data_IF_396525267084
#
_entry.id   IF_396525267084
#
_cell.length_a   1.000
_cell.length_b   1.000
_cell.length_c   1.000
_cell.angle_alpha   90.00
_cell.angle_beta   90.00
_cell.angle_gamma   90.00
#
_symmetry.space_group_name_H-M   'P 1'
#
loop_
_entity.id
_entity.type
_entity.pdbx_description
1 polymer ?
#
# COMPACT_ATOMS: atom_id res chain seq x y z
N UNK A 1 9.95 -10.65 -1.49
CA UNK A 1 8.88 -9.95 -0.34
C UNK A 1 9.51 -9.67 0.53
N UNK A 2 10.51 -10.26 0.88
CA UNK A 2 11.61 -9.86 1.71
C UNK A 2 11.35 -8.09 2.17
N UNK A 3 11.28 -7.37 1.15
CA UNK A 3 11.17 -5.49 1.07
C UNK A 3 10.02 -4.85 0.27
N UNK A 4 9.03 -5.58 0.32
CA UNK A 4 7.75 -4.99 -0.17
C UNK A 4 6.99 -4.48 0.61
N UNK A 5 6.89 -2.83 0.25
CA UNK A 5 5.66 -2.05 1.00
C UNK A 5 4.81 -2.34 0.64
N UNK A 6 3.75 -2.07 1.61
CA UNK A 6 2.22 -1.89 1.75
C UNK A 6 1.85 -1.05 1.13
N UNK A 7 1.13 -1.36 -0.02
CA UNK A 7 0.51 -0.53 -1.06
C UNK A 7 -1.03 -1.23 -1.28
N UNK A 8 -1.66 -0.44 -1.70
CA UNK A 8 -2.84 -0.79 -1.67
C UNK A 8 -4.24 -0.10 -2.57
N UNK A 9 -5.17 -0.33 -3.45
CA UNK A 9 -5.76 0.41 -3.60
C UNK A 9 -7.41 -0.03 -3.50
N UNK A 10 -8.38 0.65 -2.93
CA UNK A 10 -9.66 0.29 -3.19
C UNK A 10 -10.26 -0.70 -4.35
N UNK A 11 -10.51 -1.80 -4.07
CA UNK A 11 -11.15 -2.79 -4.58
C UNK A 11 -11.94 -2.49 -6.28
N UNK A 12 -11.62 -3.42 -7.15
CA UNK A 12 -12.29 -2.90 -8.64
C UNK A 12 -11.59 -2.03 -9.16
N UNK A 13 -10.48 -1.16 -8.67
CA UNK A 13 -9.69 -0.49 -9.27
C UNK A 13 -8.18 -0.58 -9.25
N UNK A 14 -8.07 -1.62 -9.10
CA UNK A 14 -6.69 -1.91 -9.01
C UNK A 14 -5.68 -1.99 -10.44
N UNK A 15 -6.65 -2.33 -11.25
CA UNK A 15 -6.29 -2.63 -13.10
C UNK A 15 -5.76 -1.00 -13.71
N UNK A 16 -6.73 0.04 -13.13
CA UNK A 16 -6.97 1.21 -13.63
C UNK A 16 -5.89 2.07 -12.95
N UNK A 17 -5.79 1.90 -11.45
CA UNK A 17 -4.50 2.45 -10.69
C UNK A 17 -3.68 2.40 -11.51
N UNK A 18 -2.55 1.43 -10.79
CA UNK A 18 -1.57 0.73 -11.46
C UNK A 18 -0.91 1.03 -12.88
N UNK A 19 -1.87 1.03 -13.84
CA UNK A 19 -1.81 1.26 -15.02
C UNK A 19 -1.50 2.73 -15.49
N UNK A 20 -2.47 3.40 -14.54
CA UNK A 20 -2.11 4.90 -14.84
C UNK A 20 -0.86 5.19 -13.85
N UNK A 21 -0.55 4.49 -12.58
CA UNK A 21 0.70 4.77 -11.84
C UNK A 21 1.91 4.85 -12.76
N UNK A 22 1.81 4.08 -14.02
CA UNK A 22 3.07 3.91 -14.21
C UNK A 22 3.00 4.07 -15.57
N UNK A 23 1.88 4.74 -16.57
CA UNK A 23 1.98 5.93 -17.68
C UNK A 23 2.67 7.13 -16.79
N UNK A 24 2.14 7.13 -15.67
CA UNK A 24 3.07 8.51 -15.08
C UNK A 24 4.36 8.61 -14.51
N UNK A 25 4.78 7.64 -14.10
CA UNK A 25 6.04 7.33 -13.92
C UNK A 25 6.70 7.20 -14.94
N UNK A 26 6.21 6.58 -16.63
CA UNK A 26 6.81 6.34 -17.69
C UNK A 26 7.07 8.14 -18.39
N UNK A 27 6.01 8.87 -18.22
CA UNK A 27 5.81 9.99 -18.59
C UNK A 27 6.90 11.64 -17.83
N UNK A 28 7.39 10.82 -16.86
CA UNK A 28 8.07 11.86 -15.75
C UNK A 28 9.59 11.17 -15.79
N UNK A 29 9.73 10.54 -16.62
CA UNK A 29 10.78 9.41 -17.05
C UNK A 29 11.68 9.01 -15.73
N UNK A 30 10.64 8.63 -14.88
CA UNK A 30 10.93 7.80 -13.40
C UNK A 30 11.07 6.16 -13.91
N UNK A 31 12.55 5.49 -12.95
CA UNK A 31 12.46 4.89 -13.16
C UNK A 31 11.35 3.94 -12.00
N UNK A 32 10.12 3.46 -12.41
CA UNK A 32 9.41 3.08 -11.01
C UNK A 32 8.39 1.96 -11.71
N UNK A 33 7.46 1.52 -11.28
CA UNK A 33 7.09 0.10 -11.47
C UNK A 33 5.89 -0.03 -10.57
N UNK A 34 5.16 0.47 -11.00
CA UNK A 34 3.54 -0.63 -9.82
C UNK A 34 3.37 -1.74 -10.30
N UNK A 35 3.16 -2.92 -9.48
CA UNK A 35 2.22 -4.71 -10.47
C UNK A 35 1.54 -4.87 -9.08
N UNK A 36 0.07 -5.29 -9.68
CA UNK A 36 -0.84 -5.99 -8.73
C UNK A 36 -0.02 -7.20 -8.29
N UNK A 37 -0.52 -7.55 -6.86
CA UNK A 37 0.29 -8.53 -6.20
C UNK A 37 -0.85 -9.84 -6.60
N UNK A 38 -1.80 -9.31 -7.03
CA UNK A 38 -2.89 -10.68 -7.00
C UNK A 38 -3.53 -11.24 -5.81
N UNK A 39 -3.68 -10.42 -4.87
CA UNK A 39 -4.43 -10.58 -3.83
C UNK A 39 -5.19 -9.67 -3.32
N UNK A 40 -5.89 -9.55 -2.24
CA UNK A 40 -6.73 -8.45 -1.68
C UNK A 40 -6.68 -8.91 -0.06
N UNK A 41 -7.02 -7.42 0.39
CA UNK A 41 -7.09 -7.48 2.08
C UNK A 41 -8.48 -6.98 2.08
N UNK A 42 -9.17 -7.40 3.42
CA UNK A 42 -9.97 -6.40 3.54
C UNK A 42 -9.93 -6.42 5.46
N UNK A 43 -10.09 -5.29 4.94
CA UNK A 43 -10.55 -4.58 6.96
C UNK A 43 -11.62 -4.31 7.02
N UNK A 44 -11.62 -4.37 8.38
CA UNK A 44 -13.30 -4.00 9.02
C UNK A 44 -13.68 -2.91 8.99
N UNK A 45 -12.77 -1.63 8.84
CA UNK A 45 -12.97 -0.07 8.87
C UNK A 45 -12.66 0.36 7.69
N UNK A 46 -12.15 0.13 6.36
CA UNK A 46 -12.34 0.74 5.16
C UNK A 46 -12.86 0.07 4.29
N UNK A 47 -12.89 -1.18 4.39
CA UNK A 47 -13.51 -1.49 3.08
C UNK A 47 -11.96 -2.85 1.96
N UNK A 48 -12.56 -3.21 1.64
CA UNK A 48 -11.67 -3.88 0.81
C UNK A 48 -10.62 -3.36 -0.56
N UNK A 49 -9.10 -4.27 -0.23
CA UNK A 49 -8.09 -3.45 -1.36
C UNK A 49 -7.21 -4.43 -1.56
N UNK A 50 -7.10 -3.71 -2.86
CA UNK A 50 -6.20 -4.72 -3.79
C UNK A 50 -5.08 -4.06 -4.03
N UNK A 51 -4.04 -5.39 -3.21
CA UNK A 51 -2.89 -5.27 -3.04
C UNK A 51 -1.79 -4.87 -4.41
N UNK A 52 -0.75 -4.45 -3.95
CA UNK A 52 0.57 -4.04 -5.11
C UNK A 52 1.91 -3.91 -4.78
N UNK A 53 2.53 -3.88 -5.45
CA UNK A 53 4.07 -3.87 -4.87
C UNK A 53 4.68 -2.65 -5.89
N UNK A 54 4.89 -1.57 -5.65
CA UNK A 54 6.09 -0.57 -5.90
C UNK A 54 7.52 -1.31 -5.88
N UNK A 55 7.66 -0.93 -7.41
CA UNK A 55 9.44 -0.74 -7.43
C UNK A 55 9.95 0.79 -7.75
N UNK A 56 11.35 0.97 -6.88
CA UNK A 56 11.72 2.20 -6.93
C UNK A 56 11.19 3.23 -5.59
N UNK A 57 12.15 4.19 -5.62
CA UNK A 57 11.98 5.15 -4.87
C UNK A 57 10.38 5.47 -3.87
N UNK A 58 10.46 4.34 -2.45
CA UNK A 58 8.68 4.76 -1.69
C UNK A 58 8.24 6.28 -1.32
N UNK A 59 9.16 7.42 -1.87
CA UNK A 59 8.47 8.83 -1.24
C UNK A 59 7.83 9.08 -2.63
N UNK A 60 8.18 8.83 -3.98
CA UNK A 60 7.74 9.11 -4.97
C UNK A 60 6.35 7.98 -4.79
N UNK A 61 6.52 6.77 -4.37
CA UNK A 61 5.19 6.34 -4.67
C UNK A 61 4.12 6.46 -4.00
N UNK A 62 4.75 6.94 -2.62
CA UNK A 62 3.56 8.09 -1.78
C UNK A 62 3.05 8.97 -1.92
N UNK A 63 3.95 10.08 -3.10
CA UNK A 63 2.89 11.29 -4.17
C UNK A 63 2.20 10.83 -4.89
N UNK A 64 2.86 9.68 -5.70
CA UNK A 64 2.31 8.87 -6.64
C UNK A 64 0.63 8.48 -6.46
N UNK A 65 0.47 7.81 -5.21
CA UNK A 65 -0.21 7.14 -4.56
C UNK A 65 -1.29 7.65 -4.45
N UNK A 66 -1.24 9.12 -3.48
CA UNK A 66 -2.09 9.94 -3.30
C UNK A 66 -2.81 10.73 -4.89
N UNK A 67 -1.89 10.94 -5.53
CA UNK A 67 -2.26 11.58 -7.12
C UNK A 67 -3.65 10.65 -7.55
N UNK A 68 -3.52 9.23 -7.24
CA UNK A 68 -4.54 8.52 -7.45
C UNK A 68 -5.41 8.41 -7.34
N UNK A 69 -5.46 8.80 -5.63
CA UNK A 69 -6.36 8.31 -5.20
C UNK A 69 -7.25 9.51 -5.04
N UNK A 70 -6.60 10.44 -5.24
CA UNK A 70 -7.32 12.01 -5.97
C UNK A 70 -8.28 12.09 -7.24
N UNK A 71 -7.33 11.50 -8.15
CA UNK A 71 -8.00 11.62 -9.45
C UNK A 71 -9.13 10.13 -9.37
N UNK A 72 -9.05 9.12 -8.74
CA UNK A 72 -9.92 8.25 -8.98
C UNK A 72 -10.89 7.82 -8.38
N UNK A 73 -10.81 8.75 -7.07
CA UNK A 73 -11.55 9.22 -5.99
C UNK A 73 -11.89 7.92 -4.92
N UNK A 74 -10.79 7.51 -4.95
CA UNK A 74 -10.28 5.98 -4.27
C UNK A 74 -10.26 6.08 -2.93
N UNK A 75 -10.13 4.94 -2.28
CA UNK A 75 -9.24 4.63 -0.98
C UNK A 75 -7.91 4.18 -1.05
N UNK A 76 -6.97 4.65 -0.99
CA UNK A 76 -5.54 4.07 -0.87
C UNK A 76 -5.17 3.42 0.48
N UNK A 77 -4.34 2.45 0.38
CA UNK A 77 -2.91 2.24 1.65
C UNK A 77 -1.61 2.51 1.13
N UNK A 78 -1.16 3.99 2.11
CA UNK A 78 0.19 3.81 1.88
C UNK A 78 0.96 3.03 3.22
N UNK A 79 1.64 2.32 2.51
CA UNK A 79 2.61 1.83 3.04
C UNK A 79 4.20 2.29 3.54
N UNK A 80 5.03 1.42 4.07
CA UNK A 80 6.36 1.64 4.09
C UNK A 80 6.83 2.35 4.82
N UNK A 81 6.10 2.50 6.20
CA UNK A 81 6.28 3.11 7.12
C UNK A 81 7.10 2.33 8.21
N UNK A 82 8.45 2.28 8.13
CA UNK A 82 9.42 1.62 9.35
C UNK A 82 9.33 1.47 10.69
N UNK A 83 8.97 0.81 11.40
CA UNK A 83 8.79 1.19 13.06
C UNK A 83 10.06 1.88 13.40
N UNK A 84 10.26 3.24 14.36
CA UNK A 84 11.48 3.42 14.88
C UNK A 84 12.04 2.40 15.97
N UNK A 85 11.61 2.07 16.41
CA UNK A 85 12.09 0.70 17.25
C UNK A 85 12.77 -0.07 16.61
N UNK A 86 14.94 -0.76 16.94
CA UNK A 86 15.14 -1.67 16.40
C UNK A 86 14.46 -2.64 17.35
N UNK A 87 13.51 -3.03 17.72
CA UNK A 87 12.96 -4.38 18.20
C UNK A 87 13.50 -5.45 17.91
N UNK A 88 14.43 -6.39 18.13
CA UNK A 88 14.12 -7.21 17.64
C UNK A 88 13.20 -8.54 17.67
N UNK A 89 12.40 -8.11 16.88
CA UNK A 89 11.05 -8.73 16.71
C UNK A 89 11.47 -9.51 15.43
N UNK A 90 11.19 -10.92 15.95
CA UNK A 90 11.20 -12.25 15.43
C UNK A 90 10.41 -12.07 14.33
N UNK A 91 9.13 -11.17 14.00
CA UNK A 91 7.99 -11.12 13.04
C UNK A 91 8.20 -9.54 12.36
N UNK A 92 8.29 -9.78 11.08
CA UNK A 92 8.12 -8.25 10.13
C UNK A 92 6.57 -7.58 10.28
N UNK A 93 6.83 -6.69 10.53
CA UNK A 93 5.68 -5.39 10.79
C UNK A 93 5.92 -4.16 9.39
N UNK A 94 4.70 -3.90 9.17
CA UNK A 94 4.44 -2.66 8.43
C UNK A 94 3.61 -1.55 8.85
N UNK A 95 4.27 -0.50 9.08
CA UNK A 95 2.84 0.70 9.07
C UNK A 95 2.43 1.04 7.78
N UNK A 96 0.71 1.14 7.90
CA UNK A 96 0.47 1.87 6.52
C UNK A 96 -0.57 2.61 6.95
N UNK A 97 -1.18 3.80 6.44
CA UNK A 97 -2.16 4.91 6.46
C UNK A 97 -2.97 4.72 5.48
N UNK A 98 -4.21 4.93 5.38
CA UNK A 98 -5.20 4.90 4.80
C UNK A 98 -5.69 6.37 4.46
N UNK A 99 -5.75 6.33 3.47
CA UNK A 99 -6.03 7.64 2.54
C UNK A 99 -7.26 8.18 1.95
N UNK A 100 -8.00 8.80 1.63
CA UNK A 100 -8.42 9.67 0.79
C UNK A 100 -8.07 10.97 0.16
N UNK A 101 -7.64 10.68 -1.34
CA UNK A 101 -6.77 12.24 -1.22
C UNK A 101 -5.95 12.59 -0.69
N UNK A 102 -5.69 13.28 -0.16
CA UNK A 102 -4.97 13.75 1.45
C UNK A 102 -5.25 13.73 2.33
N UNK A 103 -6.59 13.44 2.48
CA UNK A 103 -7.05 13.15 4.46
C UNK A 103 -6.53 11.89 4.50
N UNK A 104 -5.94 11.32 5.64
CA UNK A 104 -5.85 10.43 6.29
C UNK A 104 -6.83 10.10 6.75
N UNK A 105 -7.27 8.53 7.03
CA UNK A 105 -8.64 8.65 7.67
C UNK A 105 -8.54 7.21 8.61
N UNK A 106 -7.27 6.68 8.88
CA UNK A 106 -6.96 5.44 9.80
C UNK A 106 -5.73 5.28 9.41
N UNK A 107 -5.15 4.36 10.06
CA UNK A 107 -3.71 3.54 9.82
C UNK A 107 -3.75 2.17 9.92
N UNK A 108 -3.31 1.25 9.57
CA UNK A 108 -3.34 -0.49 9.90
C UNK A 108 -1.73 -1.09 10.14
N UNK A 109 -1.84 -1.57 10.61
CA UNK A 109 -0.69 -2.31 10.84
C UNK A 109 -0.54 -4.03 10.43
N UNK A 110 0.01 -4.02 9.53
CA UNK A 110 0.34 -5.17 8.92
C UNK A 110 1.31 -6.08 9.37
N UNK A 111 1.16 -7.33 9.63
CA UNK A 111 2.18 -8.52 9.95
C UNK A 111 2.17 -9.29 8.78
N UNK A 112 4.26 -10.13 8.42
CA UNK A 112 4.00 -11.06 7.60
C UNK A 112 3.45 -12.30 8.07
N UNK A 113 2.86 -13.16 7.16
CA UNK A 113 1.67 -14.28 7.50
C UNK A 113 3.15 -15.13 8.30
N UNK A 114 2.69 -15.76 8.95
CA UNK A 114 3.48 -17.42 9.60
C UNK A 114 3.55 -18.40 9.20
N UNK A 115 2.58 -18.58 7.64
CA UNK A 115 2.54 -20.17 7.08
C UNK A 115 2.58 -19.72 5.63
N UNK A 116 3.75 -20.30 5.07
CA UNK A 116 3.76 -20.14 3.83
C UNK A 116 2.94 -19.77 2.66
N UNK A 117 2.18 -18.60 3.22
CA UNK A 117 1.54 -17.91 2.41
C UNK A 117 2.34 -16.21 2.39
N UNK A 118 3.33 -16.06 1.42
CA UNK A 118 3.73 -15.14 1.66
C UNK A 118 3.20 -13.55 1.27
N UNK A 119 1.78 -13.49 1.83
CA UNK A 119 0.72 -12.49 1.74
C UNK A 119 1.42 -11.57 3.54
N UNK A 120 0.59 -10.08 3.27
CA UNK A 120 0.60 -9.39 4.19
C UNK A 120 -0.77 -9.63 4.69
N UNK A 121 -0.90 -9.64 6.64
CA UNK A 121 -2.00 -9.57 7.24
C UNK A 121 -2.25 -8.81 8.11
N UNK A 122 -3.50 -8.12 8.46
CA UNK A 122 -4.02 -7.35 9.32
C UNK A 122 -3.81 -8.12 10.51
N UNK A 123 -3.00 -7.21 11.73
CA UNK A 123 -2.95 -7.58 12.97
C UNK A 123 -3.89 -6.21 14.01
N UNK A 124 -3.35 -4.84 13.00
CA UNK A 124 -4.49 -4.13 13.84
C UNK A 124 -4.70 -2.74 12.93
N UNK A 125 -5.91 -2.24 13.42
CA UNK A 125 -7.00 -1.33 12.44
C UNK A 125 -7.21 0.22 13.66
N UNK A 126 -6.91 1.20 13.09
CA UNK A 126 -7.49 2.80 14.02
C UNK A 126 -7.81 3.51 13.02
N UNK A 127 -9.39 3.80 13.42
CA UNK A 127 -10.08 4.77 12.25
C UNK A 127 -9.88 6.33 13.46
N UNK A 128 -9.60 7.41 12.24
CA UNK A 128 -9.80 8.54 12.62
C UNK A 128 -10.83 9.35 12.57
#
# INVERSE_FOLDING_TARGET
MGDSETFGVEKDHGEEVVSWLNEQAKAQSKKLEARLYGYTVTTENFGDFEMFSWIGDVQNARKMIIKASKRFKVKVIEGGYKPKEKMIKMKKFDFAKVKKGDKTIGQIQFVASRFGNKNWEIQDEERH
#
